data_IF_520313172354
#
_entry.id   IF_520313172354
#
_cell.length_a   1.000
_cell.length_b   1.000
_cell.length_c   1.000
_cell.angle_alpha   90.00
_cell.angle_beta   90.00
_cell.angle_gamma   90.00
#
_symmetry.space_group_name_H-M   'P 1'
#
loop_
_entity.id
_entity.type
_entity.pdbx_description
1 polymer ?
#
# COMPACT_ATOMS: atom_id res chain seq x y z
N UNK A 1 -7.34 -1.48 17.48
CA UNK A 1 -6.25 -1.92 18.96
C UNK A 1 -6.43 -0.70 19.54
N UNK A 2 -6.28 -1.41 20.31
CA UNK A 2 -5.97 -0.03 22.08
C UNK A 2 -4.31 -0.95 22.63
N UNK A 3 -3.48 -0.45 22.66
CA UNK A 3 -2.64 -0.95 23.34
C UNK A 3 -2.84 -0.52 24.56
N UNK A 4 -3.72 -0.45 24.90
CA UNK A 4 -3.74 -0.06 26.49
C UNK A 4 -4.90 -1.41 27.16
N UNK A 5 -4.52 -1.53 28.45
CA UNK A 5 -5.37 -2.54 29.22
C UNK A 5 -6.77 -1.85 29.33
N UNK A 6 -7.82 -3.05 28.95
CA UNK A 6 -9.19 -2.75 28.71
C UNK A 6 -9.75 -2.47 29.71
N UNK A 7 -9.54 -2.62 31.02
CA UNK A 7 -9.75 -2.14 32.68
C UNK A 7 -9.94 -0.78 33.09
N UNK A 8 -8.94 -0.06 32.25
CA UNK A 8 -8.62 1.79 32.46
C UNK A 8 -9.23 2.17 31.58
N UNK A 9 -9.58 1.46 29.84
CA UNK A 9 -9.28 2.57 28.93
C UNK A 9 -10.92 2.82 28.62
N UNK A 10 -11.56 3.92 29.29
CA UNK A 10 -12.97 4.58 28.97
C UNK A 10 -13.12 5.24 27.76
N UNK A 11 -13.56 4.43 26.48
CA UNK A 11 -13.72 5.05 25.51
C UNK A 11 -15.25 5.66 25.88
N UNK A 12 -14.89 7.41 25.64
CA UNK A 12 -16.73 8.44 25.93
C UNK A 12 -17.13 8.70 24.21
N UNK A 13 -17.95 8.16 23.43
CA UNK A 13 -18.67 8.48 22.36
C UNK A 13 -18.64 10.28 22.15
N UNK A 14 -18.17 11.22 23.29
CA UNK A 14 -18.59 12.21 23.66
C UNK A 14 -17.61 13.20 23.37
N UNK A 15 -16.53 13.57 23.08
CA UNK A 15 -15.08 13.88 23.24
C UNK A 15 -14.85 14.44 21.79
N UNK A 16 -15.02 15.71 21.28
CA UNK A 16 -15.07 16.20 19.87
C UNK A 16 -15.68 15.52 18.92
N UNK A 17 -16.88 15.74 18.22
CA UNK A 17 -18.00 15.53 17.21
C UNK A 17 -17.08 14.82 16.11
N UNK A 18 -16.02 15.43 15.93
CA UNK A 18 -14.95 14.65 14.82
C UNK A 18 -13.71 13.87 15.20
N UNK A 19 -13.08 14.10 16.38
CA UNK A 19 -11.85 13.51 16.69
C UNK A 19 -11.95 13.17 18.05
N UNK A 20 -11.80 12.07 18.78
CA UNK A 20 -12.08 11.73 20.02
C UNK A 20 -10.84 11.53 20.22
N UNK A 21 -10.31 12.47 20.63
CA UNK A 21 -8.39 12.55 21.70
C UNK A 21 -8.72 12.05 22.71
N UNK A 22 -8.76 10.40 22.67
CA UNK A 22 -8.51 9.75 24.16
C UNK A 22 -6.94 9.70 24.53
N UNK A 23 -6.85 10.76 25.54
CA UNK A 23 -5.74 10.61 26.13
C UNK A 23 -5.54 9.13 26.98
N UNK A 24 -4.99 8.56 26.79
CA UNK A 24 -4.42 7.27 27.40
C UNK A 24 -3.29 7.66 28.53
N UNK A 25 -3.97 8.14 29.67
CA UNK A 25 -2.82 8.78 31.08
C UNK A 25 -2.96 7.72 31.76
N UNK A 26 -2.35 6.90 31.38
CA UNK A 26 -2.09 5.78 33.00
C UNK A 26 -0.69 6.68 33.75
N UNK A 27 -1.05 7.01 34.69
CA UNK A 27 0.30 7.92 35.80
C UNK A 27 1.67 7.82 35.36
N UNK A 28 2.59 7.35 34.62
CA UNK A 28 3.74 6.95 34.30
C UNK A 28 3.99 8.44 33.76
N UNK A 29 4.92 9.22 34.21
CA UNK A 29 5.46 10.51 33.51
C UNK A 29 6.15 10.28 32.51
N UNK A 30 5.43 11.03 31.21
CA UNK A 30 5.48 11.43 29.52
C UNK A 30 6.26 10.22 29.20
N UNK A 31 5.23 9.25 28.66
CA UNK A 31 4.95 8.69 27.28
C UNK A 31 5.05 9.25 26.57
N UNK A 32 6.08 9.91 25.67
CA UNK A 32 5.82 10.81 24.23
C UNK A 32 4.63 10.29 23.66
N UNK A 33 3.82 11.16 23.33
CA UNK A 33 1.91 10.63 22.37
C UNK A 33 2.74 10.31 21.11
N UNK A 34 3.46 9.04 20.72
CA UNK A 34 3.16 8.17 19.26
C UNK A 34 1.21 8.74 19.59
N UNK A 35 0.91 9.53 18.83
CA UNK A 35 -0.50 9.69 18.95
C UNK A 35 -1.39 8.95 18.85
N UNK A 36 -2.42 8.81 19.92
CA UNK A 36 -3.24 7.39 19.51
C UNK A 36 -4.11 7.83 18.05
N UNK A 37 -3.38 6.12 17.62
CA UNK A 37 -4.05 6.10 16.60
C UNK A 37 -5.70 6.00 16.12
N UNK A 38 -6.24 6.41 16.00
CA UNK A 38 -7.83 7.31 15.69
C UNK A 38 -8.31 6.92 14.80
N UNK A 39 -7.60 6.92 13.43
CA UNK A 39 -7.97 7.10 12.26
C UNK A 39 -9.06 6.15 11.31
N UNK A 40 -8.37 4.74 11.85
CA UNK A 40 -9.70 3.44 11.90
C UNK A 40 -11.46 3.40 12.11
N UNK A 41 -11.35 4.61 13.15
CA UNK A 41 -12.29 4.90 13.81
C UNK A 41 -13.34 6.35 13.26
N UNK A 42 -12.61 7.80 13.47
CA UNK A 42 -13.01 8.80 13.28
C UNK A 42 -13.38 8.99 11.54
N UNK A 43 -12.31 8.82 11.02
CA UNK A 43 -12.03 9.25 9.41
C UNK A 43 -13.37 8.24 8.76
N UNK A 44 -13.96 7.00 9.20
CA UNK A 44 -14.75 6.36 8.43
C UNK A 44 -16.23 6.93 8.71
N UNK A 45 -15.90 7.69 10.18
CA UNK A 45 -16.99 8.70 10.43
C UNK A 45 -17.67 9.71 9.62
N UNK A 46 -16.36 10.30 9.69
CA UNK A 46 -16.83 11.71 8.71
C UNK A 46 -16.31 11.32 7.47
N UNK A 47 -16.00 10.62 6.63
CA UNK A 47 -16.11 10.10 5.28
C UNK A 47 -17.96 9.69 4.96
N UNK A 48 -18.76 9.25 5.83
CA UNK A 48 -20.24 8.59 6.03
C UNK A 48 -20.63 9.80 6.91
N UNK A 49 -20.54 10.87 7.28
CA UNK A 49 -21.32 11.59 7.79
C UNK A 49 -22.16 12.48 6.52
N UNK A 50 -23.19 12.91 6.87
CA UNK A 50 -24.35 13.39 5.43
C UNK A 50 -23.58 14.63 5.18
N UNK A 51 -23.26 15.57 6.30
CA UNK A 51 -22.53 16.62 5.74
C UNK A 51 -21.33 16.78 5.35
N UNK A 52 -20.67 16.30 6.06
CA UNK A 52 -19.00 16.38 5.75
C UNK A 52 -18.37 15.11 4.84
N UNK A 53 -18.92 14.33 4.68
CA UNK A 53 -18.56 13.13 3.95
C UNK A 53 -18.61 13.53 2.37
N UNK A 54 -19.83 13.58 1.92
CA UNK A 54 -19.56 14.43 0.04
C UNK A 54 -18.16 15.16 -0.51
N UNK A 55 -17.96 16.21 0.71
CA UNK A 55 -17.42 17.70 0.51
C UNK A 55 -16.02 16.40 0.48
N UNK A 56 -15.53 15.96 1.66
CA UNK A 56 -14.30 14.91 1.63
C UNK A 56 -14.03 14.26 0.69
N UNK A 57 -14.84 13.20 0.17
CA UNK A 57 -14.91 12.40 -0.69
C UNK A 57 -14.52 13.15 -2.09
N UNK A 58 -15.69 14.57 -2.25
CA UNK A 58 -14.88 15.40 -3.63
C UNK A 58 -13.57 15.55 -3.50
N UNK A 59 -13.10 15.94 -2.35
CA UNK A 59 -11.86 16.42 -2.16
C UNK A 59 -10.77 15.37 -2.78
N UNK A 60 -10.80 14.18 -1.97
CA UNK A 60 -10.40 12.92 -2.77
C UNK A 60 -10.16 12.72 -4.42
N UNK A 61 -11.42 13.15 -4.95
CA UNK A 61 -11.77 13.46 -6.59
C UNK A 61 -10.76 14.32 -6.86
N UNK A 62 -10.59 15.60 -6.49
CA UNK A 62 -10.34 17.00 -6.89
C UNK A 62 -8.60 16.58 -6.67
N UNK A 63 -8.22 16.33 -5.37
CA UNK A 63 -6.63 15.51 -5.65
C UNK A 63 -5.97 14.87 -6.74
N UNK A 64 -7.04 13.51 -6.83
CA UNK A 64 -6.77 12.64 -8.39
C UNK A 64 -6.99 13.71 -9.19
N UNK A 65 -7.77 14.64 -9.54
CA UNK A 65 -7.96 15.51 -11.04
C UNK A 65 -6.41 16.33 -11.13
N UNK A 66 -5.77 16.88 -10.04
CA UNK A 66 -5.04 17.33 -9.40
C UNK A 66 -3.52 17.05 -10.31
N UNK A 67 -3.62 15.64 -9.79
CA UNK A 67 -2.37 15.11 -10.15
C UNK A 67 -2.57 14.76 -11.78
N UNK A 68 -3.68 14.14 -12.15
CA UNK A 68 -3.60 14.35 -13.53
C UNK A 68 -3.39 15.31 -14.46
N UNK A 69 -4.02 16.25 -13.45
CA UNK A 69 -3.67 17.85 -15.03
C UNK A 69 -2.41 18.16 -14.58
N UNK A 70 -1.40 17.91 -13.68
CA UNK A 70 0.07 18.82 -13.70
C UNK A 70 0.60 17.69 -14.95
N UNK A 71 0.04 16.38 -15.00
CA UNK A 71 0.21 15.68 -16.54
C UNK A 71 0.40 16.02 -17.92
N UNK A 72 -1.42 16.37 -17.99
CA UNK A 72 -1.78 17.35 -19.36
C UNK A 72 -0.92 19.01 -19.15
N UNK A 73 -0.63 19.57 -17.69
CA UNK A 73 -0.04 20.92 -17.94
C UNK A 73 1.33 20.62 -18.73
N UNK A 74 2.08 19.43 -18.27
CA UNK A 74 3.33 19.15 -18.72
C UNK A 74 3.46 18.54 -20.57
N UNK A 75 2.34 17.98 -20.99
CA UNK A 75 2.81 17.24 -22.18
C UNK A 75 1.63 17.49 -22.87
N UNK A 76 0.48 18.85 -22.66
CA UNK A 76 -0.65 18.61 -23.58
C UNK A 76 -2.11 18.08 -22.71
N UNK A 77 -3.13 18.88 -23.43
CA UNK A 77 -4.53 18.68 -23.19
C UNK A 77 -4.51 16.92 -23.39
N UNK A 78 -4.38 16.57 -24.06
CA UNK A 78 -4.69 14.80 -24.98
C UNK A 78 -3.82 14.08 -23.95
N UNK A 79 -2.66 14.46 -23.13
CA UNK A 79 -2.29 13.54 -22.32
C UNK A 79 -3.09 12.64 -21.08
N UNK A 80 -2.61 11.52 -20.97
CA UNK A 80 -3.33 11.03 -19.75
C UNK A 80 -2.48 10.09 -18.76
N UNK A 81 -3.02 10.32 -17.80
CA UNK A 81 -2.24 9.23 -16.98
C UNK A 81 -2.73 7.74 -16.72
N UNK A 82 -1.81 7.11 -17.46
CA UNK A 82 -2.05 5.35 -17.51
C UNK A 82 -1.39 5.07 -16.61
N UNK A 83 -0.53 5.35 -16.18
CA UNK A 83 0.03 4.18 -14.80
C UNK A 83 0.30 4.63 -13.45
N UNK A 84 0.24 4.05 -12.65
CA UNK A 84 0.58 4.47 -11.35
C UNK A 84 1.63 3.64 -10.75
N UNK A 85 3.26 4.25 -10.15
CA UNK A 85 3.88 3.64 -9.71
C UNK A 85 4.11 4.36 -8.01
N UNK A 86 3.79 3.19 -7.02
CA UNK A 86 3.26 3.37 -6.07
C UNK A 86 4.62 2.99 -4.54
N UNK A 87 5.85 4.58 -4.83
CA UNK A 87 6.54 3.28 -3.89
C UNK A 87 6.30 3.55 -2.27
N UNK A 88 6.16 3.01 -1.79
CA UNK A 88 5.65 2.85 -0.28
C UNK A 88 7.29 1.41 0.62
N UNK A 89 6.56 1.27 1.50
CA UNK A 89 7.25 0.29 2.39
C UNK A 89 5.96 -0.77 2.94
N UNK A 90 6.26 -1.87 3.26
CA UNK A 90 5.38 -3.05 3.84
C UNK A 90 4.20 -2.60 3.67
N UNK A 91 3.59 -2.02 5.26
CA UNK A 91 1.97 -1.57 4.57
C UNK A 91 0.92 -0.87 3.75
N UNK A 92 1.81 -0.34 3.50
CA UNK A 92 1.66 0.76 1.91
C UNK A 92 1.58 0.24 0.94
N UNK A 93 2.43 -0.76 0.54
CA UNK A 93 2.23 -2.00 -0.50
C UNK A 93 1.02 -2.44 -0.35
N UNK A 94 1.32 -3.22 0.96
CA UNK A 94 0.10 -4.74 1.09
C UNK A 94 -1.25 -3.70 0.75
N UNK A 95 -1.37 -2.77 1.33
CA UNK A 95 -2.65 -2.13 1.24
C UNK A 95 -3.23 -1.94 -0.34
N UNK A 96 -2.21 -1.98 -1.09
CA UNK A 96 -2.60 -2.03 -2.83
C UNK A 96 -2.61 -2.85 -3.30
N UNK A 97 -1.59 -4.19 -3.06
CA UNK A 97 -2.18 -6.12 -3.09
C UNK A 97 -3.25 -6.09 -2.42
N UNK A 98 -3.79 -5.54 -1.36
CA UNK A 98 -5.27 -5.99 -0.99
C UNK A 98 -6.50 -5.45 -1.91
N UNK A 99 -6.56 -4.22 -1.84
CA UNK A 99 -7.12 -3.30 -3.23
C UNK A 99 -7.27 -3.97 -4.60
N UNK A 100 -6.13 -4.70 -5.16
CA UNK A 100 -5.90 -5.29 -6.63
C UNK A 100 -6.57 -7.20 -6.28
N UNK A 101 -6.17 -7.70 -4.77
CA UNK A 101 -6.48 -9.10 -4.62
C UNK A 101 -8.28 -8.81 -4.20
N UNK A 102 -8.63 -7.77 -3.63
CA UNK A 102 -10.10 -7.66 -3.64
C UNK A 102 -10.77 -7.10 -4.89
N UNK A 103 -10.28 -6.50 -6.28
CA UNK A 103 -10.76 -6.60 -7.21
C UNK A 103 -11.63 -5.10 -7.00
N UNK A 104 -10.61 -4.19 -6.02
CA UNK A 104 -11.29 -2.78 -6.31
C UNK A 104 -10.91 -1.34 -6.83
N UNK A 105 -9.51 -1.85 -7.58
CA UNK A 105 -9.02 -1.49 -8.51
C UNK A 105 -9.02 -2.22 -10.32
N UNK A 106 -9.19 -1.63 -11.07
CA UNK A 106 -9.23 -2.75 -12.55
C UNK A 106 -8.65 -3.18 -12.40
N UNK A 107 -8.92 -3.84 -13.08
CA UNK A 107 -7.90 -4.80 -13.88
C UNK A 107 -7.54 -4.42 -14.60
N UNK A 108 -5.67 -4.95 -15.27
CA UNK A 108 -5.45 -4.03 -16.32
C UNK A 108 -6.24 -5.01 -17.41
N UNK A 109 -6.29 -4.12 -18.62
CA UNK A 109 -7.16 -4.73 -19.33
C UNK A 109 -6.49 -5.55 -20.16
N UNK A 110 -7.25 -6.71 -21.29
CA UNK A 110 -6.91 -7.39 -21.61
C UNK A 110 -6.25 -6.76 -23.50
N UNK A 111 -5.13 -6.99 -23.45
CA UNK A 111 -4.68 -5.76 -24.74
C UNK A 111 -5.22 -6.78 -26.01
N UNK A 112 -5.28 -7.95 -25.81
CA UNK A 112 -5.40 -9.10 -27.07
C UNK A 112 -6.86 -8.72 -28.01
N UNK A 113 -7.92 -8.38 -27.88
CA UNK A 113 -8.83 -7.76 -28.58
C UNK A 113 -8.64 -6.71 -29.52
N UNK A 114 -7.67 -5.74 -29.39
CA UNK A 114 -6.88 -4.77 -30.08
C UNK A 114 -6.33 -4.60 -31.34
N UNK A 115 -5.21 -5.43 -31.34
CA UNK A 115 -4.57 -6.11 -32.33
C UNK A 115 -4.08 -6.98 -33.19
N UNK A 116 -5.60 -7.83 -33.81
CA UNK A 116 -4.86 -8.65 -35.11
C UNK A 116 -4.66 -7.42 -36.05
N UNK A 117 -3.35 -7.24 -35.87
CA UNK A 117 -2.60 -6.69 -37.14
C UNK A 117 -0.79 -6.85 -37.01
N UNK A 118 -0.53 -8.52 -37.37
CA UNK A 118 0.81 -8.49 -37.74
C UNK A 118 1.96 -9.18 -36.64
N UNK A 119 2.48 -10.47 -36.85
CA UNK A 119 3.61 -10.68 -37.20
C UNK A 119 4.49 -11.21 -35.96
N UNK A 120 4.17 -12.95 -35.49
CA UNK A 120 5.34 -13.77 -35.13
C UNK A 120 6.28 -13.24 -34.12
N UNK A 121 6.72 -13.89 -33.13
CA UNK A 121 7.67 -14.02 -32.14
C UNK A 121 8.15 -15.41 -31.98
N UNK A 122 9.43 -15.60 -31.96
CA UNK A 122 10.22 -16.64 -31.46
C UNK A 122 10.32 -16.80 -30.04
N UNK A 123 10.35 -18.38 -29.77
CA UNK A 123 10.10 -18.62 -28.57
C UNK A 123 11.52 -18.43 -27.61
N UNK A 124 11.71 -17.74 -26.29
CA UNK A 124 12.91 -18.01 -25.51
C UNK A 124 12.09 -17.85 -23.91
N UNK A 125 12.37 -18.66 -23.29
CA UNK A 125 11.14 -19.06 -22.24
C UNK A 125 12.91 -18.51 -20.96
N UNK A 126 12.00 -17.69 -19.59
CA UNK A 126 12.80 -17.30 -18.68
C UNK A 126 11.90 -18.28 -17.46
N UNK A 127 13.23 -18.75 -16.73
CA UNK A 127 13.02 -19.43 -15.87
C UNK A 127 12.20 -19.16 -14.35
N UNK A 128 11.68 -19.83 -14.12
CA UNK A 128 10.24 -19.38 -12.58
C UNK A 128 10.86 -20.02 -11.56
N UNK A 129 12.24 -19.71 -10.87
CA UNK A 129 13.06 -19.78 -9.25
C UNK A 129 12.69 -19.14 -8.65
N UNK A 130 11.20 -19.22 -7.89
CA UNK A 130 10.77 -18.53 -6.76
C UNK A 130 11.62 -18.17 -6.13
N UNK A 131 12.89 -17.22 -5.72
CA UNK A 131 13.62 -16.81 -4.73
C UNK A 131 14.13 -15.19 -4.91
N UNK A 132 13.47 -14.53 -5.41
CA UNK A 132 14.50 -13.06 -6.04
C UNK A 132 13.79 -11.91 -6.22
N UNK A 133 12.21 -11.87 -5.74
CA UNK A 133 11.28 -10.57 -5.55
C UNK A 133 10.97 -9.95 -4.82
N UNK A 134 11.11 -10.61 -3.07
CA UNK A 134 10.20 -10.49 -2.08
C UNK A 134 10.17 -8.91 -1.39
N UNK A 135 11.88 -7.91 -2.08
CA UNK A 135 12.03 -6.73 -1.48
C UNK A 135 12.02 -5.75 -2.40
N UNK A 136 11.22 -5.57 -3.05
CA UNK A 136 10.54 -4.40 -4.16
C UNK A 136 9.87 -3.75 -3.79
N UNK A 137 10.05 -2.72 -3.02
CA UNK A 137 8.55 -1.97 -2.27
C UNK A 137 8.24 -1.15 -3.22
N UNK A 138 7.62 -1.60 -4.87
CA UNK A 138 7.23 -0.98 -5.20
C UNK A 138 5.78 -1.41 -5.94
N UNK A 139 4.60 -1.17 -5.37
CA UNK A 139 3.55 -1.37 -6.21
C UNK A 139 3.20 -0.70 -7.45
N UNK A 140 3.03 -1.64 -8.84
CA UNK A 140 2.48 -1.09 -10.47
C UNK A 140 1.23 -1.58 -10.35
N UNK A 141 0.73 -0.70 -10.98
CA UNK A 141 -0.74 -0.77 -11.50
C UNK A 141 -1.24 -0.08 -12.97
N UNK A 142 -2.13 -0.66 -13.54
CA UNK A 142 -2.22 0.76 -14.71
C UNK A 142 -4.24 1.36 -14.87
N UNK A 143 -3.89 2.44 -14.90
CA UNK A 143 -5.48 3.01 -14.93
C UNK A 143 -6.21 3.07 -15.87
N UNK A 144 -5.65 2.71 -17.29
CA UNK A 144 -6.64 2.28 -18.64
C UNK A 144 -5.98 1.52 -19.46
N UNK A 145 -6.60 1.02 -20.00
CA UNK A 145 -6.09 0.28 -21.37
C UNK A 145 -4.74 1.04 -21.82
N UNK A 146 -4.16 -0.10 -21.66
CA UNK A 146 -2.36 0.37 -22.12
C UNK A 146 -1.91 -0.77 -23.10
N UNK A 147 -0.78 -0.15 -24.02
CA UNK A 147 0.00 -1.16 -24.33
C UNK A 147 1.18 -1.77 -23.78
N UNK A 148 1.35 -3.24 -23.80
CA UNK A 148 1.97 -4.13 -22.90
C UNK A 148 3.26 -4.28 -22.97
N UNK A 149 3.60 -3.78 -23.96
CA UNK A 149 5.04 -3.15 -23.66
C UNK A 149 5.81 -2.24 -23.77
N UNK A 150 5.31 -0.91 -23.15
CA UNK A 150 5.52 0.23 -22.97
C UNK A 150 5.74 -0.16 -20.64
N UNK A 151 4.47 -1.17 -20.86
CA UNK A 151 4.84 -1.87 -18.96
C UNK A 151 5.77 -2.43 -19.01
N UNK A 152 6.20 -3.18 -19.75
CA UNK A 152 7.23 -4.42 -19.47
C UNK A 152 8.45 -3.52 -19.78
N UNK A 153 8.56 -2.69 -20.70
CA UNK A 153 9.73 -1.72 -20.30
C UNK A 153 10.21 -1.11 -19.03
N UNK A 154 9.02 -0.82 -18.91
CA UNK A 154 9.08 0.46 -17.47
C UNK A 154 9.67 -0.35 -16.52
N UNK A 155 8.85 -1.94 -16.20
CA UNK A 155 9.66 -3.05 -15.29
C UNK A 155 11.02 -3.12 -15.21
N UNK A 156 11.35 -3.45 -16.95
CA UNK A 156 12.64 -3.71 -17.19
C UNK A 156 13.70 -3.26 -16.87
N UNK A 157 13.24 -1.61 -16.98
CA UNK A 157 14.26 -0.63 -16.85
C UNK A 157 14.45 -0.13 -15.29
N UNK A 158 13.23 0.01 -14.51
CA UNK A 158 13.19 -0.28 -12.84
C UNK A 158 14.54 -1.74 -12.47
N UNK A 159 14.01 -3.07 -12.90
CA UNK A 159 14.64 -3.89 -12.66
C UNK A 159 16.33 -3.94 -13.27
N UNK A 160 16.41 -3.58 -14.15
CA UNK A 160 17.70 -3.47 -14.57
C UNK A 160 18.59 -2.49 -13.54
N UNK A 161 18.28 -1.10 -13.18
CA UNK A 161 18.15 0.03 -12.50
C UNK A 161 18.63 -0.97 -10.72
N UNK A 162 17.65 -1.59 -10.39
CA UNK A 162 18.03 -2.24 -9.18
C UNK A 162 19.33 -3.73 -9.58
N UNK A 163 19.31 -3.89 -9.99
CA UNK A 163 20.44 -4.87 -10.58
C UNK A 163 21.71 -4.50 -10.38
N UNK A 164 21.80 -3.52 -11.39
CA UNK A 164 23.18 -2.85 -11.68
C UNK A 164 23.78 -2.30 -10.41
N UNK A 165 22.70 -2.75 -9.04
CA UNK A 165 23.30 -1.37 -8.07
C UNK A 165 23.37 -2.93 -6.68
N UNK A 166 23.17 -4.04 -6.91
CA UNK A 166 23.34 -4.72 -6.17
C UNK A 166 24.42 -5.71 -6.85
N UNK A 167 25.63 -5.14 -7.73
CA UNK A 167 26.51 -5.43 -8.00
C UNK A 167 28.03 -5.07 -7.53
N UNK A 168 27.62 -3.98 -6.59
CA UNK A 168 28.31 -2.86 -6.03
C UNK A 168 29.19 -3.86 -4.38
N UNK A 169 30.02 -3.85 -3.95
CA UNK A 169 30.68 -4.51 -3.16
C UNK A 169 30.20 -3.74 -1.71
N UNK A 170 29.52 -4.81 -0.74
CA UNK A 170 29.58 -4.42 0.40
C UNK A 170 30.14 -4.03 1.69
N UNK A 171 29.91 -1.95 1.61
CA UNK A 171 30.50 -1.90 2.65
C UNK A 171 30.32 -1.72 3.94
N UNK A 172 31.16 -2.64 4.75
CA UNK A 172 31.19 -2.78 6.33
C UNK A 172 30.35 -1.41 6.97
N UNK A 173 29.48 -1.58 7.77
CA UNK A 173 28.54 -0.21 8.16
C UNK A 173 29.13 -0.76 9.43
N UNK A 174 29.97 0.64 10.10
CA UNK A 174 30.25 1.26 12.09
C UNK A 174 28.60 1.72 12.08
N UNK A 175 28.59 1.63 13.46
CA UNK A 175 27.27 1.94 13.85
C UNK A 175 26.94 3.10 14.12
N UNK A 176 27.66 4.53 14.00
CA UNK A 176 27.37 5.87 14.35
C UNK A 176 27.53 7.09 13.32
N UNK A 177 27.28 6.48 12.23
CA UNK A 177 27.44 7.98 10.78
C UNK A 177 25.73 7.43 10.16
N UNK A 178 24.84 6.90 10.20
CA UNK A 178 23.50 6.28 9.57
C UNK A 178 23.28 7.47 9.00
N UNK A 179 22.82 8.69 9.46
CA UNK A 179 22.22 9.73 8.25
C UNK A 179 22.91 10.31 7.49
N UNK A 180 23.99 10.06 7.32
CA UNK A 180 24.90 11.23 6.25
C UNK A 180 25.76 10.75 4.73
N UNK A 181 25.35 9.38 4.37
CA UNK A 181 26.18 8.68 3.99
C UNK A 181 25.59 7.66 3.08
N UNK A 182 23.85 7.58 2.48
CA UNK A 182 23.92 7.53 1.75
C UNK A 182 24.65 7.94 0.21
N UNK A 183 25.88 7.01 -0.15
CA UNK A 183 26.84 7.55 -1.64
C UNK A 183 25.96 7.46 -2.22
N UNK A 184 26.31 8.15 -3.16
CA UNK A 184 25.39 8.68 -4.38
C UNK A 184 25.69 7.66 -5.57
N UNK A 185 25.04 7.26 -6.09
CA UNK A 185 24.70 5.96 -6.95
C UNK A 185 26.04 6.10 -7.75
N UNK A 186 26.85 4.63 -7.73
CA UNK A 186 27.92 4.47 -8.59
C UNK A 186 27.73 4.73 -10.06
N UNK A 187 28.21 6.59 -10.50
CA UNK A 187 28.03 6.45 -11.94
C UNK A 187 28.68 5.53 -13.14
N UNK A 188 29.36 4.79 -12.69
CA UNK A 188 29.87 3.86 -13.74
C UNK A 188 29.24 3.14 -14.09
N UNK A 189 27.97 2.71 -13.40
CA UNK A 189 27.10 1.45 -14.03
C UNK A 189 26.49 2.17 -15.72
N UNK A 190 26.31 1.64 -16.73
CA UNK A 190 25.70 2.32 -17.63
C UNK A 190 24.25 2.17 -17.47
N UNK A 191 23.87 3.64 -18.17
CA UNK A 191 22.66 4.29 -18.06
C UNK A 191 21.62 3.36 -18.85
N UNK A 192 20.52 2.88 -18.21
CA UNK A 192 19.54 2.00 -19.42
C UNK A 192 19.07 3.32 -20.11
N UNK A 193 19.51 2.97 -21.08
CA UNK A 193 18.87 3.55 -22.23
C UNK A 193 17.86 3.76 -22.33
N UNK A 194 16.59 5.22 -22.64
CA UNK A 194 15.51 5.42 -22.64
C UNK A 194 14.95 5.50 -23.96
N UNK A 195 14.61 4.39 -25.00
CA UNK A 195 14.17 4.33 -25.86
C UNK A 195 12.79 5.27 -25.77
N UNK A 196 12.14 5.19 -27.29
CA UNK A 196 11.15 6.39 -28.00
C UNK A 196 9.72 5.09 -26.81
N UNK A 197 9.50 4.09 -26.93
CA UNK A 197 8.54 3.37 -25.82
C UNK A 197 8.79 3.42 -24.70
N UNK A 198 9.85 3.45 -23.98
CA UNK A 198 9.94 3.51 -22.87
C UNK A 198 9.70 5.17 -22.48
N UNK A 199 10.01 6.00 -23.08
CA UNK A 199 9.74 7.55 -22.51
C UNK A 199 8.02 8.02 -23.05
N UNK A 200 7.28 6.90 -24.02
CA UNK A 200 6.38 7.38 -23.88
C UNK A 200 5.47 6.52 -23.20
N UNK A 201 5.66 5.66 -22.28
CA UNK A 201 5.17 4.84 -21.07
C UNK A 201 5.56 5.72 -19.96
N UNK A 202 6.61 6.71 -19.76
CA UNK A 202 6.99 7.17 -18.45
C UNK A 202 6.36 8.29 -18.73
N UNK A 203 5.80 9.29 -19.81
CA UNK A 203 5.07 10.30 -19.81
C UNK A 203 3.65 10.51 -19.33
N UNK A 204 3.21 9.31 -19.69
CA UNK A 204 1.67 8.93 -19.46
C UNK A 204 2.11 8.01 -17.93
N UNK A 205 2.91 8.02 -17.26
CA UNK A 205 2.82 7.71 -15.43
C UNK A 205 3.36 8.58 -14.34
N UNK A 206 2.42 8.53 -13.14
CA UNK A 206 2.74 8.95 -11.79
C UNK A 206 3.46 8.14 -11.24
N UNK A 207 4.35 8.80 -10.18
CA UNK A 207 4.69 8.53 -9.95
C UNK A 207 4.56 9.26 -8.25
N UNK A 208 3.51 7.92 -7.16
CA UNK A 208 3.72 8.16 -5.86
C UNK A 208 4.47 7.64 -4.38
N UNK A 209 5.12 8.37 -3.80
CA UNK A 209 5.89 7.87 -2.81
C UNK A 209 4.92 8.00 -1.74
N UNK A 210 4.98 7.48 -0.51
CA UNK A 210 4.19 7.16 0.24
C UNK A 210 5.11 6.59 1.86
N UNK A 211 5.29 7.01 2.84
CA UNK A 211 5.85 7.01 3.85
C UNK A 211 5.22 7.82 4.88
N UNK A 212 4.63 7.15 6.34
CA UNK A 212 3.93 7.47 7.30
C UNK A 212 5.55 7.83 8.70
N UNK A 213 5.92 7.01 8.32
CA UNK A 213 6.85 6.87 9.37
C UNK A 213 8.08 7.50 8.89
N UNK A 214 8.75 8.25 10.16
CA UNK A 214 9.94 9.03 10.51
C UNK A 214 10.94 9.08 9.64
N UNK A 215 10.90 7.07 9.78
CA UNK A 215 12.54 6.29 9.42
C UNK A 215 12.51 5.50 8.41
N UNK A 216 11.70 5.87 7.27
CA UNK A 216 11.37 4.88 5.94
C UNK A 216 12.14 5.81 5.05
N UNK A 217 13.20 4.84 4.86
CA UNK A 217 14.28 4.92 3.96
C UNK A 217 13.99 4.57 2.44
N UNK A 218 13.87 3.44 2.40
CA UNK A 218 12.85 2.56 1.10
C UNK A 218 12.39 3.34 0.37
N UNK A 219 11.15 3.87 0.07
CA UNK A 219 10.54 4.89 -0.89
C UNK A 219 11.09 6.13 -1.02
N UNK A 220 11.95 6.67 -0.44
CA UNK A 220 12.87 7.43 -0.44
C UNK A 220 14.41 7.43 -1.75
N UNK A 221 14.66 6.37 -1.40
CA UNK A 221 15.90 5.94 -2.23
C UNK A 221 15.31 5.14 -3.12
N UNK A 222 13.87 4.45 -3.53
CA UNK A 222 13.48 3.90 -4.80
C UNK A 222 13.23 5.37 -5.38
N UNK A 223 12.74 6.54 -5.10
CA UNK A 223 12.31 7.91 -6.19
C UNK A 223 13.90 8.45 -6.85
N UNK A 224 14.60 8.54 -5.64
CA UNK A 224 16.06 9.45 -5.69
C UNK A 224 16.68 8.78 -6.58
N UNK A 225 17.05 6.93 -6.41
CA UNK A 225 18.18 6.30 -7.11
C UNK A 225 17.61 5.57 -8.41
N UNK A 226 16.16 5.35 -8.00
CA UNK A 226 15.61 4.66 -9.19
C UNK A 226 14.73 5.39 -10.46
N UNK A 227 13.62 5.62 -9.88
CA UNK A 227 12.84 6.54 -10.54
C UNK A 227 12.61 7.61 -10.94
N UNK A 228 13.40 8.62 -9.98
CA UNK A 228 13.74 10.39 -10.84
C UNK A 228 14.93 10.46 -11.69
N UNK A 229 15.65 9.37 -11.60
CA UNK A 229 17.01 10.06 -12.79
C UNK A 229 16.33 9.07 -13.77
N UNK A 230 15.29 8.09 -13.96
CA UNK A 230 15.08 7.72 -15.28
C UNK A 230 13.93 8.67 -15.83
N UNK A 231 13.05 9.22 -15.47
CA UNK A 231 12.46 10.19 -15.73
C UNK A 231 13.24 11.58 -16.31
N UNK A 232 14.09 11.83 -15.38
CA UNK A 232 15.16 12.93 -15.80
C UNK A 232 16.15 12.76 -17.23
N UNK A 233 16.58 11.15 -17.34
CA UNK A 233 16.80 10.82 -18.72
C UNK A 233 16.08 10.68 -20.32
N UNK A 234 14.77 10.57 -19.71
CA UNK A 234 13.42 10.34 -20.29
C UNK A 234 13.02 12.08 -21.03
N UNK A 235 14.08 13.65 -20.17
CA UNK A 235 13.15 14.56 -20.46
C UNK A 235 12.37 14.80 -19.70
N UNK A 236 11.93 14.35 -19.00
CA UNK A 236 10.38 14.43 -18.23
C UNK A 236 10.81 15.21 -17.08
N UNK A 237 9.37 16.21 -16.62
CA UNK A 237 9.54 17.51 -15.61
C UNK A 237 8.93 16.24 -13.92
N UNK A 238 10.06 16.31 -13.07
CA UNK A 238 9.46 15.65 -11.94
C UNK A 238 8.31 16.18 -11.43
N UNK A 239 8.12 17.07 -11.70
CA UNK A 239 7.54 18.01 -10.81
C UNK A 239 5.83 17.92 -11.47
N UNK A 240 5.70 17.04 -12.89
CA UNK A 240 4.24 17.04 -13.18
C UNK A 240 4.37 15.12 -12.96
N UNK A 241 5.57 14.57 -12.36
CA UNK A 241 5.11 13.26 -12.20
C UNK A 241 5.19 12.71 -10.74
N UNK A 242 5.89 13.27 -10.23
CA UNK A 242 6.23 12.71 -8.80
C UNK A 242 5.60 13.80 -7.67
N UNK A 243 4.89 12.76 -6.94
CA UNK A 243 3.74 13.15 -5.35
C UNK A 243 4.43 12.44 -4.44
N UNK A 244 4.15 13.17 -3.30
CA UNK A 244 4.57 12.55 -2.06
C UNK A 244 3.53 12.54 -1.00
N UNK A 245 3.07 11.36 -0.67
CA UNK A 245 1.94 11.41 0.81
C UNK A 245 2.97 11.00 2.21
N UNK A 246 3.23 11.89 3.00
CA UNK A 246 3.99 11.72 4.41
C UNK A 246 3.59 12.77 5.16
N UNK A 247 4.33 13.11 6.33
CA UNK A 247 4.09 13.50 7.26
C UNK A 247 5.64 14.58 7.22
N UNK A 248 5.00 15.95 7.93
CA UNK A 248 6.11 17.47 7.69
C UNK A 248 7.25 16.36 8.99
N UNK A 249 8.52 16.53 8.41
CA UNK A 249 10.11 15.89 8.86
C UNK A 249 10.16 15.24 8.83
N UNK A 250 9.82 13.89 8.04
CA UNK A 250 9.72 12.58 7.94
C UNK A 250 11.22 12.44 7.26
N UNK A 251 11.88 11.64 7.05
CA UNK A 251 12.78 10.95 5.89
C UNK A 251 12.13 11.30 4.68
N UNK A 252 10.93 10.78 4.13
CA UNK A 252 10.47 10.98 3.13
C UNK A 252 10.63 12.48 2.62
N UNK A 253 9.98 13.74 3.57
CA UNK A 253 9.66 14.33 3.57
C UNK A 253 10.89 15.69 3.06
N UNK A 254 11.49 14.77 3.68
CA UNK A 254 13.11 16.24 3.99
C UNK A 254 13.81 15.95 2.63
N UNK A 255 13.83 14.74 2.69
CA UNK A 255 14.66 13.38 1.52
C UNK A 255 13.67 14.06 0.00
N UNK A 256 12.69 13.96 0.06
CA UNK A 256 11.87 14.30 -1.29
C UNK A 256 11.40 15.94 -1.31
N UNK A 257 12.31 16.70 -1.45
CA UNK A 257 11.99 18.14 -1.38
C UNK A 257 11.46 18.52 -2.75
N UNK A 258 11.20 19.87 -3.14
CA UNK A 258 10.65 20.24 -4.59
C UNK A 258 12.30 19.82 -5.75
N UNK A 259 11.74 19.51 -6.76
CA UNK A 259 9.67 19.32 -7.30
C UNK A 259 9.08 18.81 -7.37
N UNK A 260 9.15 17.84 -6.05
CA UNK A 260 8.27 16.60 -5.72
C UNK A 260 7.37 17.38 -4.74
N UNK A 261 6.05 17.29 -5.41
CA UNK A 261 4.43 18.09 -4.55
C UNK A 261 4.50 16.59 -3.65
N UNK A 262 4.45 18.09 -2.75
CA UNK A 262 3.52 16.90 -1.33
C UNK A 262 1.95 16.87 -1.54
N UNK A 263 1.71 16.27 -1.26
CA UNK A 263 -0.16 15.69 -0.90
C UNK A 263 -0.64 15.37 0.27
N UNK A 264 -1.64 15.81 0.55
CA UNK A 264 -2.37 15.76 2.27
C UNK A 264 -2.12 14.36 2.39
N UNK A 265 -2.25 13.62 3.74
CA UNK A 265 -2.30 12.41 3.91
C UNK A 265 -3.66 11.67 4.50
N UNK A 266 -4.48 12.99 4.99
CA UNK A 266 -5.83 12.68 5.10
C UNK A 266 -6.93 13.78 4.27
N UNK A 267 -8.13 12.80 4.34
CA UNK A 267 -9.18 13.89 3.96
C UNK A 267 -9.50 15.03 5.01
N UNK A 268 -9.58 16.59 4.60
CA UNK A 268 -9.94 17.33 5.48
C UNK A 268 -8.57 17.97 6.25
N UNK A 269 -7.51 17.58 6.12
CA UNK A 269 -6.16 17.74 6.72
C UNK A 269 -6.04 18.69 6.36
N UNK A 270 -5.80 19.96 6.86
CA UNK A 270 -5.21 21.10 6.44
C UNK A 270 -4.05 21.42 7.67
N UNK A 271 -2.68 21.21 7.30
CA UNK A 271 -1.67 21.48 7.99
C UNK A 271 -1.25 20.39 9.38
N UNK A 272 -1.96 19.38 9.75
CA UNK A 272 -2.15 19.06 10.32
C UNK A 272 -0.97 17.25 11.30
N UNK A 273 -0.95 17.04 12.04
CA UNK A 273 -0.27 15.88 12.35
C UNK A 273 -1.69 14.41 11.76
N UNK A 274 -0.54 13.48 11.17
CA UNK A 274 -1.80 12.18 10.65
C UNK A 274 -2.27 11.73 12.32
N UNK A 275 -3.65 11.35 11.98
CA UNK A 275 -3.57 10.16 13.16
C UNK A 275 -3.99 9.00 12.77
N UNK A 276 -3.55 8.58 11.47
CA UNK A 276 -3.68 7.52 11.03
C UNK A 276 -2.08 6.59 11.29
N UNK A 277 -1.50 5.14 11.43
CA UNK A 277 -0.27 4.74 11.60
C UNK A 277 -0.84 4.23 9.95
N UNK A 278 0.42 3.61 8.98
CA UNK A 278 0.49 3.02 8.04
C UNK A 278 -0.02 1.78 7.71
N UNK A 279 -0.40 0.68 8.43
CA UNK A 279 -1.01 -0.27 8.17
C UNK A 279 -2.50 -0.15 8.37
N UNK A 280 -2.97 1.24 8.83
CA UNK A 280 -4.31 1.76 8.89
C UNK A 280 -4.74 2.73 8.12
N UNK A 281 -3.75 2.80 6.65
CA UNK A 281 -4.02 3.80 5.78
C UNK A 281 -5.32 3.33 4.95
N UNK A 282 -6.09 2.46 5.23
CA UNK A 282 -7.18 2.13 4.13
C UNK A 282 -8.29 2.95 4.44
N UNK A 283 -8.33 4.10 5.54
CA UNK A 283 -9.42 5.40 5.50
C UNK A 283 -8.69 6.42 4.72
N UNK A 284 -7.34 6.60 4.65
CA UNK A 284 -7.01 7.63 4.08
C UNK A 284 -6.70 7.83 2.56
N UNK A 285 -5.73 8.59 2.39
CA UNK A 285 -5.25 9.08 1.36
C UNK A 285 -4.47 8.11 0.76
N UNK A 286 -3.50 6.98 1.55
CA UNK A 286 -3.04 5.68 1.53
C UNK A 286 -3.95 4.94 0.45
N UNK A 287 -5.55 4.84 0.43
CA UNK A 287 -5.79 4.11 -0.41
C UNK A 287 -7.26 4.66 -1.35
N UNK A 288 -7.59 6.11 -1.16
CA UNK A 288 -8.67 6.99 -0.93
C UNK A 288 -8.17 7.22 -2.70
N UNK A 289 -6.99 7.86 -2.24
CA UNK A 289 -6.38 8.25 -4.21
C UNK A 289 -5.98 7.55 -4.92
N UNK A 290 -5.35 5.91 -4.75
CA UNK A 290 -5.77 5.06 -5.65
C UNK A 290 -6.68 4.94 -6.35
N UNK A 291 -7.54 4.64 -5.55
CA UNK A 291 -9.49 4.09 -5.69
C UNK A 291 -9.78 5.30 -6.88
N UNK A 292 -9.69 6.35 -6.51
CA UNK A 292 -9.99 8.11 -7.29
C UNK A 292 -8.69 7.82 -8.56
N UNK A 293 -7.91 7.69 -8.72
CA UNK A 293 -6.79 7.05 -9.42
C UNK A 293 -7.43 6.46 -10.49
N UNK A 294 -7.84 5.24 -10.25
CA UNK A 294 -8.39 4.26 -11.00
C UNK A 294 -9.90 4.69 -11.29
N UNK A 295 -10.51 5.88 -10.99
CA UNK A 295 -12.03 6.02 -11.03
C UNK A 295 -12.79 5.09 -10.76
N UNK A 296 -12.48 3.98 -9.72
CA UNK A 296 -13.19 3.65 -8.71
C UNK A 296 -14.56 3.86 -8.06
N UNK A 297 -15.35 3.73 -7.69
CA UNK A 297 -16.83 3.64 -6.79
C UNK A 297 -16.40 4.26 -5.44
N UNK A 298 -15.78 5.52 -4.85
CA UNK A 298 -15.63 5.67 -3.37
C UNK A 298 -16.73 5.59 -2.40
N UNK A 299 -17.65 5.70 -2.73
CA UNK A 299 -18.76 5.86 -2.27
C UNK A 299 -19.06 4.74 -1.48
N UNK A 300 -19.37 3.48 -2.00
CA UNK A 300 -19.63 2.19 -1.78
C UNK A 300 -18.30 1.66 -0.89
N UNK A 301 -16.95 1.53 -0.96
CA UNK A 301 -15.85 1.60 -0.41
C UNK A 301 -16.14 2.20 0.61
N UNK A 302 -16.15 3.67 0.66
CA UNK A 302 -16.55 4.68 2.58
C UNK A 302 -17.63 4.04 3.04
N UNK A 303 -18.51 3.58 2.56
CA UNK A 303 -20.19 3.18 3.41
C UNK A 303 -19.89 1.98 3.84
N UNK A 304 -18.58 1.03 3.65
CA UNK A 304 -18.46 -0.31 4.22
C UNK A 304 -16.93 -0.48 5.03
N UNK A 305 -16.75 1.39 5.76
CA UNK A 305 -15.87 1.59 6.62
C UNK A 305 -16.13 1.36 7.80
N UNK A 306 -17.46 1.93 8.30
CA UNK A 306 -17.90 2.04 9.25
C UNK A 306 -17.85 0.85 10.39
N UNK A 307 -18.15 0.67 11.35
CA UNK A 307 -17.71 -0.70 12.14
C UNK A 307 -18.62 -0.62 12.97
N UNK A 308 -20.47 -1.31 12.80
CA UNK A 308 -20.93 -1.90 13.80
C UNK A 308 -20.77 -2.02 15.30
N UNK A 309 -21.24 -1.41 15.90
CA UNK A 309 -21.36 -1.58 17.52
C UNK A 309 -21.11 -3.34 17.89
N UNK A 310 -21.59 -4.09 17.06
CA UNK A 310 -21.26 -5.53 17.23
C UNK A 310 -20.07 -6.02 16.76
N UNK A 311 -19.59 -5.59 15.77
CA UNK A 311 -18.30 -5.98 15.57
C UNK A 311 -17.32 -5.22 16.24
N UNK A 312 -17.18 -4.26 17.31
CA UNK A 312 -16.27 -4.20 18.26
C UNK A 312 -16.49 -5.15 19.40
N UNK A 313 -17.34 -5.71 19.81
CA UNK A 313 -18.23 -6.55 20.51
C UNK A 313 -17.22 -7.93 20.30
N UNK A 314 -17.53 -8.22 18.87
CA UNK A 314 -17.16 -9.20 17.97
C UNK A 314 -15.15 -9.17 18.34
N UNK A 315 -14.61 -8.42 18.11
CA UNK A 315 -13.59 -8.47 18.10
C UNK A 315 -12.67 -8.38 19.25
N UNK A 316 -13.29 -8.05 20.37
CA UNK A 316 -13.10 -8.15 21.94
C UNK A 316 -13.03 -9.52 22.28
N UNK A 317 -14.23 -10.09 21.96
CA UNK A 317 -14.37 -11.13 22.10
C UNK A 317 -13.69 -12.17 21.27
N UNK A 318 -12.87 -11.94 20.66
CA UNK A 318 -11.68 -12.78 19.29
C UNK A 318 -10.20 -12.21 19.87
N UNK A 319 -10.28 -11.16 20.68
CA UNK A 319 -8.90 -11.22 21.27
C UNK A 319 -8.76 -11.69 22.34
N UNK A 320 -9.64 -11.76 23.60
CA UNK A 320 -10.04 -12.06 24.73
C UNK A 320 -9.75 -13.61 24.98
N UNK A 321 -10.12 -14.35 23.65
CA UNK A 321 -10.21 -15.49 23.60
C UNK A 321 -8.75 -16.30 22.95
N UNK A 322 -8.41 -15.36 22.13
CA UNK A 322 -6.82 -15.58 21.15
C UNK A 322 -5.93 -15.60 22.76
N UNK A 323 -6.31 -14.39 23.42
CA UNK A 323 -5.42 -14.64 24.54
C UNK A 323 -5.66 -15.34 25.81
N UNK A 324 -6.58 -15.82 26.07
CA UNK A 324 -6.69 -17.05 26.85
C UNK A 324 -6.26 -18.43 26.09
N UNK A 325 -6.15 -18.85 25.11
CA UNK A 325 -5.60 -19.93 24.36
C UNK A 325 -3.78 -19.59 24.32
N UNK A 326 -3.98 -18.37 24.66
CA UNK A 326 -1.97 -18.46 24.35
C UNK A 326 -1.58 -18.40 25.91
N UNK A 327 -2.82 -18.02 26.67
CA UNK A 327 -2.22 -18.27 28.64
C UNK A 327 -2.49 -19.94 28.89
N UNK A 328 -3.50 -20.59 28.42
CA UNK A 328 -3.72 -21.46 28.21
C UNK A 328 -2.73 -22.57 27.79
N UNK A 329 -1.80 -22.69 26.88
CA UNK A 329 -0.56 -23.52 26.46
C UNK A 329 0.73 -22.11 25.95
N UNK A 330 1.66 -22.77 26.67
CA UNK A 330 3.37 -21.99 26.49
C UNK A 330 3.72 -22.52 24.60
N UNK A 331 2.91 -22.96 24.29
CA UNK A 331 3.24 -23.75 23.21
C UNK A 331 2.49 -23.09 21.92
N UNK A 332 0.96 -22.59 22.13
CA UNK A 332 0.67 -21.75 21.26
C UNK A 332 1.29 -20.44 20.46
N UNK A 333 2.64 -21.07 19.44
CA UNK A 333 3.30 -19.54 19.41
C UNK A 333 2.65 -18.75 17.93
N UNK A 334 1.47 -19.16 17.87
CA UNK A 334 1.08 -19.27 16.16
C UNK A 334 -0.47 -18.86 16.03
N UNK A 335 -0.93 -17.91 15.32
CA UNK A 335 -2.28 -17.78 14.90
C UNK A 335 -1.83 -18.24 13.35
N UNK A 336 -3.04 -18.88 12.96
CA UNK A 336 -2.97 -19.67 11.70
C UNK A 336 -4.38 -18.88 11.11
N UNK A 337 -4.22 -17.98 10.34
CA UNK A 337 -5.66 -17.17 9.62
C UNK A 337 -5.94 -18.08 8.48
N UNK A 338 -7.12 -19.20 8.60
CA UNK A 338 -7.40 -19.57 7.38
C UNK A 338 -8.46 -18.45 6.68
N UNK A 339 -7.88 -17.89 5.50
CA UNK A 339 -8.64 -16.75 4.45
C UNK A 339 -9.56 -17.58 3.32
N UNK A 340 -10.37 -17.24 2.41
CA UNK A 340 -11.42 -17.58 1.71
C UNK A 340 -9.91 -18.01 0.50
N UNK A 341 -10.12 -18.70 -0.31
CA UNK A 341 -9.22 -19.35 -1.41
C UNK A 341 -9.37 -17.95 -2.48
N UNK A 342 -10.23 -17.53 -2.67
CA UNK A 342 -10.22 -16.53 -3.72
C UNK A 342 -8.69 -15.14 -2.81
N UNK A 343 -9.01 -14.99 -1.45
CA UNK A 343 -7.99 -13.75 -1.16
C UNK A 343 -6.99 -14.19 -1.18
N UNK A 344 -6.35 -15.69 -0.84
CA UNK A 344 -5.29 -16.24 -0.54
C UNK A 344 -4.27 -15.61 -2.21
N UNK A 345 -3.06 -15.73 -1.44
CA UNK A 345 -1.90 -15.42 -3.31
C UNK A 345 -1.77 -16.07 -4.12
N UNK A 346 -2.04 -15.68 -5.29
CA UNK A 346 -2.66 -16.08 -6.49
C UNK A 346 -1.43 -15.42 -7.73
N UNK A 347 -0.77 -16.11 -8.71
CA UNK A 347 -0.61 -15.15 -9.69
C UNK A 347 -1.94 -14.91 -10.57
N UNK A 348 -1.87 -13.93 -11.09
CA UNK A 348 -2.74 -13.90 -12.07
C UNK A 348 -2.34 -13.40 -13.49
N UNK A 349 -2.56 -13.92 -14.43
CA UNK A 349 -2.11 -13.46 -15.94
C UNK A 349 -3.09 -12.56 -16.31
N UNK A 350 -1.85 -11.69 -16.39
CA UNK A 350 -2.96 -9.82 -16.47
C UNK A 350 -3.40 -9.57 -18.78
N UNK A 351 -2.37 -10.52 -19.26
CA UNK A 351 -3.15 -10.93 -20.99
C UNK A 351 -2.56 -12.07 -21.65
N UNK A 352 -3.27 -12.75 -22.03
CA UNK A 352 -3.27 -13.94 -23.05
C UNK A 352 -2.03 -14.04 -23.60
N UNK A 353 -1.84 -12.01 -24.26
CA UNK A 353 -0.83 -11.61 -25.40
C UNK A 353 0.69 -11.41 -24.14
N UNK A 354 0.38 -10.92 -23.49
CA UNK A 354 1.58 -10.67 -22.51
C UNK A 354 1.75 -11.81 -21.84
N UNK A 355 2.43 -12.63 -22.71
CA UNK A 355 3.11 -14.03 -21.42
C UNK A 355 3.83 -13.99 -20.90
N UNK A 356 4.48 -12.79 -20.38
CA UNK A 356 5.82 -12.13 -19.36
C UNK A 356 5.34 -11.51 -18.25
N UNK A 357 3.66 -11.11 -17.97
CA UNK A 357 3.61 -10.64 -16.82
C UNK A 357 2.82 -10.61 -15.91
N UNK A 358 2.92 -11.97 -15.05
CA UNK A 358 2.13 -13.14 -14.02
C UNK A 358 1.63 -11.30 -12.95
N UNK A 359 0.67 -11.05 -12.31
CA UNK A 359 0.71 -10.36 -11.34
C UNK A 359 0.51 -11.22 -10.01
N UNK A 360 1.34 -10.98 -9.23
CA UNK A 360 0.71 -11.06 -7.82
C UNK A 360 -0.60 -10.44 -7.06
N UNK A 361 -1.24 -11.34 -6.54
CA UNK A 361 -2.27 -11.30 -5.74
C UNK A 361 -2.74 -11.59 -4.82
N UNK A 362 -3.01 -10.94 -3.91
CA UNK A 362 -2.71 -11.78 -1.93
C UNK A 362 -3.20 -10.38 -1.31
N UNK A 363 -4.42 -11.20 -0.66
CA UNK A 363 -5.06 -10.10 0.75
C UNK A 363 -4.25 -10.33 1.94
N UNK A 364 -3.67 -12.04 1.83
CA UNK A 364 -3.54 -12.38 3.14
C UNK A 364 -2.36 -11.55 3.75
N UNK A 365 -1.47 -11.02 3.24
CA UNK A 365 -0.40 -10.10 3.75
C UNK A 365 -0.67 -9.32 4.30
N UNK A 366 -1.40 -8.16 4.05
CA UNK A 366 -1.98 -7.07 4.60
C UNK A 366 -3.08 -7.73 5.86
N UNK A 367 -3.47 -8.76 6.11
CA UNK A 367 -3.77 -9.03 7.16
C UNK A 367 -2.64 -9.66 8.35
N UNK A 368 -2.00 -10.29 7.53
CA UNK A 368 -0.18 -10.36 8.09
C UNK A 368 -0.30 -9.36 8.98
N UNK A 369 0.24 -8.56 8.12
CA UNK A 369 0.72 -7.12 8.28
C UNK A 369 0.07 -6.64 9.77
N UNK A 370 -1.02 -6.41 9.70
CA UNK A 370 -1.78 -6.03 10.55
C UNK A 370 -2.05 -6.43 11.75
N UNK A 371 -2.07 -7.92 11.60
CA UNK A 371 -1.75 -8.76 12.93
C UNK A 371 -0.82 -8.39 13.75
N UNK A 372 0.40 -8.88 12.94
CA UNK A 372 1.27 -9.22 13.42
C UNK A 372 1.85 -7.78 14.10
N UNK A 373 2.36 -6.76 13.25
CA UNK A 373 2.67 -5.40 13.89
C UNK A 373 1.51 -4.57 14.92
N UNK A 374 0.38 -5.27 14.85
CA UNK A 374 -0.70 -4.85 15.97
C UNK A 374 -0.09 -5.70 17.52
N UNK A 375 -0.14 -6.76 17.20
CA UNK A 375 -0.21 -7.85 18.24
C UNK A 375 1.46 -8.62 18.62
N UNK A 376 1.96 -8.18 17.92
CA UNK A 376 3.81 -8.55 18.56
C UNK A 376 4.09 -7.57 19.02
N UNK A 377 3.93 -6.83 20.03
CA UNK A 377 4.55 -6.03 21.05
C UNK A 377 5.12 -6.78 22.69
N UNK A 378 4.41 -7.75 22.69
CA UNK A 378 5.43 -8.10 24.25
C UNK A 378 6.47 -9.50 23.61
N UNK A 379 7.39 -9.18 24.14
CA UNK A 379 8.56 -10.56 24.06
C UNK A 379 7.86 -11.78 24.91
N UNK A 380 7.86 -12.66 24.46
CA UNK A 380 7.67 -14.14 24.72
C UNK A 380 6.07 -14.55 24.50
N UNK A 381 5.14 -13.08 23.78
CA UNK A 381 3.66 -13.67 23.97
C UNK A 381 3.73 -13.35 22.17
N UNK A 382 4.44 -13.95 21.69
CA UNK A 382 4.56 -13.61 19.95
C UNK A 382 3.88 -14.84 19.35
N UNK A 383 2.45 -14.07 18.70
CA UNK A 383 1.84 -15.22 17.99
C UNK A 383 2.25 -14.85 16.53
N UNK A 384 3.16 -15.86 15.97
CA UNK A 384 3.46 -15.54 14.40
C UNK A 384 2.13 -15.94 13.58
N UNK A 385 1.79 -14.90 13.17
CA UNK A 385 1.11 -15.18 11.72
C UNK A 385 0.69 -15.72 10.90
N UNK A 386 0.50 -16.88 10.65
CA UNK A 386 0.49 -17.72 9.43
C UNK A 386 -0.55 -17.85 8.60
N UNK A 387 -0.32 -17.34 7.39
CA UNK A 387 -1.49 -17.55 6.44
C UNK A 387 -1.28 -18.43 5.49
N UNK A 388 -0.74 -19.14 5.33
CA UNK A 388 -0.54 -20.19 4.08
C UNK A 388 -1.14 -21.47 4.67
N UNK A 389 -2.20 -21.87 3.64
CA UNK A 389 -2.72 -23.00 3.99
C UNK A 389 -2.14 -24.42 3.75
N UNK A 390 -1.14 -24.73 3.53
CA UNK A 390 -0.41 -26.24 3.52
C UNK A 390 0.80 -26.03 4.47
N UNK A 391 0.89 -24.88 5.53
CA UNK A 391 2.00 -24.91 6.48
C UNK A 391 2.00 -26.26 7.09
N UNK A 392 2.61 -27.12 7.33
CA UNK A 392 2.64 -28.57 8.32
C UNK A 392 3.26 -27.73 9.58
N UNK A 393 1.67 -28.15 10.60
CA UNK A 393 2.16 -27.65 11.73
C UNK A 393 1.40 -28.30 12.87
N UNK A 394 1.78 -28.61 14.10
CA UNK A 394 1.26 -29.21 14.61
C UNK A 394 0.41 -28.51 15.55
N UNK A 395 -0.61 -29.01 15.28
CA UNK A 395 -2.41 -28.47 15.88
C UNK A 395 -1.99 -28.23 17.17
N UNK A 396 -1.38 -28.88 17.99
CA UNK A 396 -1.02 -28.10 19.36
C UNK A 396 -0.36 -27.74 19.52
N UNK A 397 0.47 -26.84 18.78
CA UNK A 397 0.94 -24.99 18.84
C UNK A 397 0.33 -23.91 18.09
N UNK A 398 -1.01 -24.26 17.66
CA UNK A 398 -1.52 -23.21 17.37
C UNK A 398 -2.85 -22.83 17.33
N UNK A 399 -3.25 -21.75 17.24
CA UNK A 399 -4.65 -21.17 17.50
C UNK A 399 -5.02 -21.26 16.18
N UNK A 400 -6.44 -21.23 15.30
CA UNK A 400 -6.78 -21.41 14.17
C UNK A 400 -7.82 -20.71 13.99
N UNK A 401 -7.67 -19.38 13.24
CA UNK A 401 -9.33 -18.20 12.69
C UNK A 401 -9.72 -18.43 11.59
N UNK A 402 -10.83 -18.81 11.41
CA UNK A 402 -11.18 -19.10 9.66
C UNK A 402 -12.11 -17.87 9.32
N UNK A 403 -11.16 -17.48 8.88
CA UNK A 403 -12.44 -16.00 8.14
C UNK A 403 -13.35 -16.46 7.20
N UNK A 404 -14.50 -16.19 6.82
CA UNK A 404 -15.72 -16.80 5.98
C UNK A 404 -15.90 -15.30 5.54
N UNK A 405 -15.62 -14.57 4.58
CA UNK A 405 -16.65 -14.23 3.19
C UNK A 405 -17.66 -14.58 3.28
N UNK A 406 -18.71 -13.03 3.48
CA UNK A 406 -19.89 -13.64 2.56
C UNK A 406 -20.16 -14.31 1.46
N UNK A 407 -20.31 -14.87 0.83
CA UNK A 407 -20.34 -15.37 -0.08
C UNK A 407 -21.34 -14.50 -1.01
N UNK A 408 -20.73 -13.51 -1.72
CA UNK A 408 -21.18 -12.87 -2.77
C UNK A 408 -21.79 -13.38 -3.84
N UNK A 409 -23.03 -14.51 -3.56
CA UNK A 409 -24.21 -14.94 -3.96
C UNK A 409 -24.72 -13.85 -5.47
N UNK A 410 -24.85 -14.40 -6.42
CA UNK A 410 -25.83 -13.67 -7.11
C UNK A 410 -26.76 -12.73 -6.18
N UNK A 411 -27.09 -12.04 -6.50
CA UNK A 411 -27.87 -10.95 -5.20
C UNK A 411 -29.19 -11.58 -5.75
N UNK A 412 -29.78 -12.62 -5.27
CA UNK A 412 -30.59 -13.21 -5.39
C UNK A 412 -32.21 -11.71 -5.12
N UNK A 413 -32.24 -11.20 -6.39
CA UNK A 413 -33.54 -10.19 -6.16
C UNK A 413 -34.82 -10.94 -5.67
N UNK A 414 -34.47 -10.83 -4.44
CA UNK A 414 -36.20 -11.12 -4.09
C UNK A 414 -36.26 -12.72 -2.76
N UNK A 415 -35.96 -12.57 -1.40
CA UNK A 415 -36.39 -13.38 -0.73
C UNK A 415 -35.72 -13.07 0.49
N UNK A 416 -36.40 -12.31 1.54
CA UNK A 416 -36.27 -11.79 3.03
C UNK A 416 -35.69 -12.92 3.46
#
# INVERSE_FOLDING_TARGET
CLTTAPAVTTITPSDSPLVAVAAVGGGAPRVPAKGLILAPFHLPRLLNDPTHGPPAIAAVRHLADEVRARVRDAHGASAKVRHVIWAGMGGSIEDKNALLGAELLPEPVDVASASNAGGAAGEGGYGTDGTGTDDCPICFWTLDDVNADSLAHILAAIGAGARARRGAPAHDPTPASTAAAATAPDASAPPVAVDADLAAGLRETIVIAQALGMTSFEPAFNVQAALAPLFARAGLPLAAHFCKVTIPGSILDTTLSAPIVALPHQPGQHGGQSTAAGRHDFVTQGLLLPLALARAPLEPYVAALPLAPAHGAAVLRIAAWIDAACRASPRKEALVLRLPAEWRGRWVQRSPAARACDEWRDVSLWFKQMLEESLGKEPGTVLKVVTAPEAPTDPGSQICLLVRAPHAGPASAGAD
#
